data_IF_539431536632
#
_entry.id   IF_539431536632
#
_cell.length_a   1.000
_cell.length_b   1.000
_cell.length_c   1.000
_cell.angle_alpha   90.00
_cell.angle_beta   90.00
_cell.angle_gamma   90.00
#
_symmetry.space_group_name_H-M   'P 1'
#
loop_
_entity.id
_entity.type
_entity.pdbx_description
1 polymer ?
#
# COMPACT_ATOMS: atom_id res chain seq x y z
N UNK A 1 -5.69 -22.52 10.29
CA UNK A 1 -5.99 -21.49 10.57
C UNK A 1 -4.86 -20.22 10.58
N UNK A 2 -4.48 -19.68 10.23
CA UNK A 2 -2.91 -18.49 10.28
C UNK A 2 -3.37 -17.85 11.88
N UNK A 3 -2.96 -18.12 12.73
CA UNK A 3 -2.48 -16.50 13.68
C UNK A 3 -1.89 -15.66 13.69
N UNK A 4 -2.41 -14.80 13.63
CA UNK A 4 -2.23 -13.48 13.37
C UNK A 4 -1.83 -12.69 14.91
N UNK A 5 -0.90 -11.96 14.92
CA UNK A 5 -0.38 -10.60 15.57
C UNK A 5 -0.54 -8.93 15.19
N UNK A 6 -1.30 -8.07 15.34
CA UNK A 6 -1.37 -6.70 14.90
C UNK A 6 -0.51 -6.25 16.00
N UNK A 7 0.47 -5.25 15.73
CA UNK A 7 1.37 -4.51 16.71
C UNK A 7 0.97 -3.00 15.64
N UNK A 8 0.86 -2.27 17.16
CA UNK A 8 0.40 -0.49 16.25
C UNK A 8 -1.32 -0.93 16.08
N UNK A 9 -2.19 -1.79 16.49
CA UNK A 9 -3.46 -2.04 16.28
C UNK A 9 -4.39 -0.94 16.43
N UNK A 10 -4.08 0.42 17.14
CA UNK A 10 -5.01 1.04 17.11
C UNK A 10 -4.96 2.39 16.24
N UNK A 11 -4.30 2.25 15.36
CA UNK A 11 -4.28 3.28 14.42
C UNK A 11 -4.98 3.17 12.94
N UNK A 12 -5.26 3.86 12.08
CA UNK A 12 -6.35 3.66 10.95
C UNK A 12 -5.65 2.46 10.22
N UNK A 13 -4.10 2.14 10.31
CA UNK A 13 -3.64 1.16 9.30
C UNK A 13 -4.17 0.00 9.74
N UNK A 14 -3.64 -0.32 10.92
CA UNK A 14 -3.75 -1.36 12.74
C UNK A 14 -5.47 -1.91 12.09
N UNK A 15 -6.54 -0.86 12.06
CA UNK A 15 -8.05 -0.73 11.99
C UNK A 15 -8.38 -1.56 11.03
N UNK A 16 -8.00 -0.97 9.65
CA UNK A 16 -8.21 -0.99 8.42
C UNK A 16 -7.86 -2.99 8.05
N UNK A 17 -6.50 -3.20 8.91
CA UNK A 17 -6.19 -4.66 8.90
C UNK A 17 -7.01 -5.63 9.95
N UNK A 18 -7.49 -5.11 10.96
CA UNK A 18 -8.30 -5.95 11.77
C UNK A 18 -9.71 -5.94 10.80
N UNK A 19 -9.71 -5.07 10.32
CA UNK A 19 -11.35 -5.57 10.04
C UNK A 19 -11.37 -6.36 8.79
N UNK A 20 -10.21 -6.09 7.87
CA UNK A 20 -9.86 -7.32 6.58
C UNK A 20 -9.62 -8.96 7.26
N UNK A 21 -8.92 -8.94 8.62
CA UNK A 21 -8.49 -10.25 9.02
C UNK A 21 -9.64 -10.44 9.99
N UNK A 22 -10.36 -9.91 10.44
CA UNK A 22 -11.70 -10.44 10.69
C UNK A 22 -13.12 -11.31 10.37
N UNK A 23 -12.93 -11.17 8.72
CA UNK A 23 -13.47 -11.22 8.23
C UNK A 23 -12.69 -12.21 7.03
N UNK A 24 -11.58 -12.80 7.15
CA UNK A 24 -10.38 -13.55 6.36
C UNK A 24 -11.28 -15.03 6.71
N UNK A 25 -11.42 -15.92 5.53
CA UNK A 25 -11.75 -17.32 6.14
C UNK A 25 -10.21 -18.07 7.04
N UNK A 26 -9.20 -17.56 6.41
CA UNK A 26 -8.04 -18.58 6.70
C UNK A 26 -7.55 -18.07 7.75
N UNK A 27 -7.85 -17.03 8.90
CA UNK A 27 -7.26 -16.67 10.11
C UNK A 27 -7.90 -16.70 11.22
N UNK A 28 -6.89 -16.41 12.24
CA UNK A 28 -7.28 -16.18 13.94
C UNK A 28 -6.76 -14.80 14.23
N UNK A 29 -7.43 -13.97 14.57
CA UNK A 29 -6.42 -12.46 15.55
C UNK A 29 -6.34 -13.44 17.03
N UNK A 30 -4.83 -13.43 16.91
CA UNK A 30 -4.21 -13.87 18.31
C UNK A 30 -4.02 -13.08 19.22
N UNK A 31 -3.72 -11.84 18.30
CA UNK A 31 -3.70 -10.40 19.64
C UNK A 31 -3.66 -9.12 18.93
N UNK A 32 -3.87 -7.67 19.20
CA UNK A 32 -3.89 -6.59 19.12
C UNK A 32 -3.42 -5.83 20.32
N UNK A 33 -1.98 -5.27 19.75
CA UNK A 33 -1.02 -4.39 20.87
C UNK A 33 -1.33 -2.95 20.03
N UNK A 34 -1.74 -2.71 21.67
CA UNK A 34 -1.24 -0.80 21.12
C UNK A 34 -1.38 0.07 22.65
N UNK A 35 0.09 0.38 22.60
CA UNK A 35 0.74 1.17 23.93
C UNK A 35 -0.72 2.07 24.21
N UNK A 36 -1.51 3.04 23.26
CA UNK A 36 -2.18 4.13 23.87
C UNK A 36 -3.44 3.68 24.15
N UNK A 37 -4.42 2.39 23.43
CA UNK A 37 -5.23 1.59 23.82
C UNK A 37 -5.65 0.46 24.76
N UNK A 38 -4.36 -0.04 25.42
CA UNK A 38 -4.33 -1.11 26.39
C UNK A 38 -5.20 -1.20 27.49
N UNK A 39 -6.15 -2.57 27.21
CA UNK A 39 -6.80 -2.71 27.92
C UNK A 39 -8.10 -2.25 27.68
N UNK A 40 -8.79 -1.24 26.31
CA UNK A 40 -10.04 -1.46 25.66
C UNK A 40 -10.32 -2.75 24.99
N UNK A 41 -11.36 -2.53 24.77
CA UNK A 41 -11.78 -3.72 23.21
C UNK A 41 -11.33 -3.14 21.66
N UNK A 42 -11.40 -3.65 21.14
CA UNK A 42 -11.06 -3.24 19.76
C UNK A 42 -12.42 -2.76 18.78
N UNK A 43 -13.16 -3.05 19.53
CA UNK A 43 -14.78 -2.86 19.06
C UNK A 43 -14.93 -0.97 20.04
N UNK A 44 -14.32 -1.12 21.13
CA UNK A 44 -14.52 0.63 21.50
C UNK A 44 -13.78 1.45 21.18
N UNK A 45 -12.70 1.38 19.81
CA UNK A 45 -11.91 2.33 19.58
C UNK A 45 -12.13 2.13 18.46
N UNK A 46 -12.14 0.91 17.70
CA UNK A 46 -12.60 1.06 16.55
C UNK A 46 -14.23 0.75 16.06
N UNK A 47 -14.99 1.70 16.19
CA UNK A 47 -16.85 0.82 16.46
C UNK A 47 -17.70 0.49 15.80
N UNK A 48 -16.52 0.51 14.00
CA UNK A 48 -17.59 -0.51 12.68
C UNK A 48 -16.92 -1.48 13.17
N UNK A 49 -16.15 -2.32 14.04
CA UNK A 49 -15.58 -4.11 14.54
C UNK A 49 -16.24 -4.23 15.33
N UNK A 50 -17.62 -4.29 15.38
CA UNK A 50 -18.77 -5.26 16.52
C UNK A 50 -18.34 -6.78 16.92
N UNK A 51 -17.96 -7.25 15.67
CA UNK A 51 -17.94 -8.41 16.13
C UNK A 51 -16.30 -9.18 16.85
N UNK A 52 -15.27 -7.66 16.59
CA UNK A 52 -14.16 -7.60 18.02
C UNK A 52 -14.01 -7.34 19.04
N UNK A 53 -16.00 -7.63 19.79
CA UNK A 53 -15.60 -6.64 21.13
C UNK A 53 -14.85 -7.44 22.15
N UNK A 54 -15.15 -8.94 21.93
CA UNK A 54 -14.12 -9.53 23.13
C UNK A 54 -12.70 -9.60 22.60
N UNK A 55 -12.02 -9.14 21.62
CA UNK A 55 -10.49 -8.71 21.78
C UNK A 55 -10.28 -7.58 22.19
N UNK A 56 -9.45 -7.55 22.94
CA UNK A 56 -8.27 -6.34 23.76
C UNK A 56 -7.14 -5.92 23.62
N UNK A 57 -7.10 -4.68 23.15
CA UNK A 57 -5.38 -4.01 22.90
C UNK A 57 -4.74 -4.54 24.35
N UNK A 58 -3.75 -5.10 23.84
CA UNK A 58 -2.53 -5.71 25.21
C UNK A 58 -1.17 -4.72 24.60
N UNK A 59 -0.82 -4.09 26.21
CA UNK A 59 0.56 -3.92 26.24
C UNK A 59 1.63 -4.29 25.74
N UNK A 60 2.41 -5.13 25.83
CA UNK A 60 2.88 -6.18 25.36
C UNK A 60 2.39 -7.78 25.40
N UNK A 61 2.32 -8.15 24.37
CA UNK A 61 1.36 -9.36 23.34
C UNK A 61 2.51 -10.32 23.83
N UNK A 62 2.62 -11.58 24.37
CA UNK A 62 3.52 -12.49 23.49
C UNK A 62 3.68 -12.66 22.31
N UNK A 63 4.44 -13.15 21.92
CA UNK A 63 4.81 -12.56 20.17
C UNK A 63 4.29 -14.10 19.41
N UNK A 64 2.73 -14.64 19.76
CA UNK A 64 2.93 -15.86 20.12
C UNK A 64 1.80 -15.63 18.54
N UNK A 65 2.55 -16.18 17.30
CA UNK A 65 1.35 -16.10 15.93
C UNK A 65 2.68 -16.42 14.81
N UNK A 66 1.48 -16.85 13.70
CA UNK A 66 2.18 -17.24 12.80
C UNK A 66 3.03 -16.10 11.66
N UNK A 67 1.88 -15.15 12.22
CA UNK A 67 2.65 -13.58 11.37
C UNK A 67 2.51 -12.45 12.16
N UNK A 68 2.98 -11.70 12.50
CA UNK A 68 3.12 -10.25 12.58
C UNK A 68 3.32 -9.43 11.78
N UNK A 69 1.89 -8.50 12.23
CA UNK A 69 2.10 -7.60 10.87
C UNK A 69 2.53 -5.87 11.89
N UNK A 70 3.62 -5.49 11.39
CA UNK A 70 4.13 -4.04 12.56
C UNK A 70 3.22 -2.86 11.58
N UNK A 71 1.90 -2.49 12.09
CA UNK A 71 1.37 -1.08 11.91
C UNK A 71 1.76 0.09 12.40
N UNK A 72 3.15 0.18 13.10
CA UNK A 72 3.51 1.27 13.73
C UNK A 72 3.85 2.65 12.55
N UNK A 73 4.31 3.75 13.45
CA UNK A 73 4.46 4.70 12.57
C UNK A 73 5.74 4.55 12.15
N UNK A 74 6.59 5.32 11.21
CA UNK A 74 7.53 5.71 10.95
C UNK A 74 9.29 5.78 12.18
N UNK A 75 9.50 4.84 11.88
CA UNK A 75 11.21 4.97 12.67
C UNK A 75 10.71 4.18 13.87
N UNK A 76 9.21 3.17 13.91
CA UNK A 76 9.42 2.70 15.11
C UNK A 76 9.01 1.11 14.90
N UNK A 77 9.22 1.00 13.64
CA UNK A 77 9.30 -0.61 13.42
C UNK A 77 10.56 -1.01 13.75
N UNK A 78 11.87 -0.19 13.44
CA UNK A 78 12.92 -0.90 13.26
C UNK A 78 13.33 -0.89 15.29
N UNK A 79 12.67 0.28 15.97
CA UNK A 79 13.26 0.14 16.93
C UNK A 79 11.88 -1.27 17.96
N UNK A 80 11.06 -1.02 17.86
CA UNK A 80 10.70 -2.60 18.25
C UNK A 80 11.20 -3.98 17.39
N UNK A 81 12.20 -3.85 16.84
CA UNK A 81 12.72 -5.26 15.85
C UNK A 81 13.74 -5.10 16.69
N UNK A 82 14.42 -4.12 17.47
CA UNK A 82 15.78 -4.33 18.04
C UNK A 82 15.48 -4.80 19.40
N UNK A 83 14.37 -4.14 20.17
CA UNK A 83 14.14 -4.50 21.62
C UNK A 83 13.16 -5.86 21.71
N UNK A 84 12.81 -6.53 20.86
CA UNK A 84 11.98 -7.54 20.72
C UNK A 84 12.30 -8.50 19.73
N UNK A 85 12.62 -9.84 20.22
CA UNK A 85 13.00 -10.94 19.36
C UNK A 85 11.83 -11.83 19.13
N UNK A 86 11.75 -11.77 17.69
CA UNK A 86 10.72 -12.35 16.48
C UNK A 86 11.13 -14.05 16.88
N UNK A 87 10.37 -14.85 17.66
CA UNK A 87 9.96 -16.26 17.46
C UNK A 87 10.71 -16.78 16.53
N UNK A 88 11.26 -17.74 16.29
CA UNK A 88 12.00 -18.59 15.00
C UNK A 88 10.79 -19.20 14.14
N UNK A 89 10.34 -19.45 12.93
CA UNK A 89 9.52 -19.53 12.16
C UNK A 89 8.02 -18.52 12.33
N UNK A 90 7.69 -17.14 13.19
CA UNK A 90 7.33 -16.57 12.86
C UNK A 90 7.22 -15.35 11.81
N UNK A 91 6.81 -15.47 10.76
CA UNK A 91 6.73 -14.26 9.74
C UNK A 91 6.41 -12.98 10.28
N UNK A 92 6.99 -11.78 9.65
CA UNK A 92 6.75 -10.49 9.51
C UNK A 92 6.73 -9.65 8.36
N UNK A 93 5.53 -8.68 8.57
CA UNK A 93 5.06 -7.88 7.64
C UNK A 93 4.99 -5.89 8.25
N UNK A 94 6.20 -5.65 7.98
CA UNK A 94 6.45 -4.01 8.19
C UNK A 94 5.11 -3.16 7.20
N UNK A 95 4.39 -2.24 7.21
CA UNK A 95 3.66 -1.43 6.89
C UNK A 95 4.51 0.02 6.83
N UNK A 96 5.30 -0.05 8.23
CA UNK A 96 6.03 1.18 7.85
C UNK A 96 6.86 1.67 6.89
N UNK A 97 8.05 2.84 7.29
CA UNK A 97 8.73 2.92 5.70
C UNK A 97 10.15 2.42 6.19
N UNK A 98 10.61 1.80 7.62
CA UNK A 98 11.80 1.50 7.98
C UNK A 98 12.63 -0.03 7.00
N UNK A 99 12.23 -0.69 6.60
CA UNK A 99 12.61 -1.96 5.77
C UNK A 99 12.36 -1.93 4.44
N UNK A 100 12.04 -0.60 3.75
CA UNK A 100 11.30 -0.99 2.45
C UNK A 100 12.64 -0.60 1.18
N UNK A 101 14.15 -0.39 1.86
CA UNK A 101 15.25 -0.28 1.18
C UNK A 101 16.15 -1.35 2.06
N UNK A 102 16.06 -2.02 2.81
CA UNK A 102 16.50 -2.90 3.90
C UNK A 102 16.52 -4.43 3.07
N UNK A 103 17.73 -4.84 2.21
CA UNK A 103 17.77 -5.79 1.87
C UNK A 103 17.36 -7.64 2.60
N UNK A 104 17.34 -7.36 3.77
CA UNK A 104 16.54 -8.05 5.04
C UNK A 104 15.58 -8.38 4.68
N UNK A 105 14.67 -7.58 3.96
CA UNK A 105 13.12 -7.46 3.88
C UNK A 105 12.74 -8.02 2.58
N UNK A 106 11.50 -8.68 1.94
CA UNK A 106 11.44 -8.66 0.62
C UNK A 106 10.84 -6.83 -0.10
N UNK A 107 10.68 -6.88 -0.46
CA UNK A 107 9.69 -5.02 -1.24
C UNK A 107 8.04 -6.11 -1.53
N UNK A 108 7.57 -6.15 -0.78
CA UNK A 108 6.28 -6.49 -0.73
C UNK A 108 5.04 -6.21 -1.93
N UNK A 109 5.69 -5.74 -2.86
CA UNK A 109 4.57 -5.47 -4.36
C UNK A 109 4.44 -7.00 -4.96
N UNK A 110 3.44 -7.50 -5.00
CA UNK A 110 3.48 -8.42 -5.92
C UNK A 110 3.66 -8.87 -7.83
N UNK A 111 3.30 -7.73 -8.04
CA UNK A 111 3.21 -7.34 -9.29
C UNK A 111 4.79 -7.64 -9.70
N UNK A 112 5.81 -7.04 -8.50
CA UNK A 112 7.10 -7.01 -9.12
C UNK A 112 8.06 -8.38 -8.53
N UNK A 113 7.83 -8.54 -7.69
CA UNK A 113 8.05 -9.73 -6.34
C UNK A 113 7.48 -10.78 -6.24
N UNK A 114 6.75 -11.61 -6.59
CA UNK A 114 5.65 -12.14 -6.48
C UNK A 114 6.18 -13.52 -5.97
N UNK A 115 7.03 -14.33 -6.24
CA UNK A 115 8.10 -15.30 -6.29
C UNK A 115 8.73 -15.01 -5.06
N UNK A 116 9.35 -14.35 -5.18
CA UNK A 116 10.06 -13.54 -3.81
C UNK A 116 9.54 -13.62 -2.58
N UNK A 117 8.20 -13.18 -2.25
CA UNK A 117 7.64 -13.26 -1.48
C UNK A 117 6.66 -14.18 -1.01
N UNK A 118 6.69 -15.40 -1.88
CA UNK A 118 6.28 -16.40 -1.53
C UNK A 118 7.39 -17.26 -0.60
N UNK A 119 8.25 -17.35 -0.54
CA UNK A 119 9.18 -17.79 0.02
C UNK A 119 9.81 -16.65 1.68
N UNK A 120 8.85 -15.53 1.06
CA UNK A 120 10.21 -14.74 2.47
C UNK A 120 9.78 -15.24 3.86
N UNK A 121 10.38 -14.62 4.59
CA UNK A 121 10.47 -15.07 5.82
C UNK A 121 9.73 -13.57 6.92
N UNK A 122 9.87 -11.82 5.72
CA UNK A 122 10.15 -11.04 6.23
C UNK A 122 9.48 -10.11 4.68
N UNK A 123 9.13 -9.17 5.62
CA UNK A 123 8.15 -8.11 4.10
C UNK A 123 8.25 -6.61 4.56
N UNK A 124 8.61 -5.86 3.48
CA UNK A 124 8.56 -4.33 3.70
C UNK A 124 7.58 -4.36 2.63
N UNK A 125 5.84 -3.82 3.54
CA UNK A 125 5.00 -3.38 3.07
C UNK A 125 5.38 -2.39 1.77
N UNK A 126 4.86 -1.80 0.81
CA UNK A 126 5.13 -0.55 -0.28
C UNK A 126 4.45 0.92 0.48
N UNK A 127 4.62 2.02 0.26
CA UNK A 127 4.04 3.09 0.68
C UNK A 127 2.70 3.14 -0.58
N UNK A 128 1.85 4.33 0.21
CA UNK A 128 0.77 3.95 -0.49
C UNK A 128 0.79 5.01 -2.09
N UNK A 129 1.28 5.68 -1.90
CA UNK A 129 2.13 6.48 -3.39
C UNK A 129 2.72 5.70 -4.45
N UNK A 130 3.63 5.49 -3.34
CA UNK A 130 4.68 4.29 -4.24
C UNK A 130 4.02 3.37 -4.95
N UNK A 131 2.92 2.66 -4.14
CA UNK A 131 2.10 1.53 -5.24
C UNK A 131 1.89 2.04 -6.33
N UNK A 132 0.86 3.10 -5.93
CA UNK A 132 -0.13 4.02 -7.39
C UNK A 132 1.35 4.26 -8.46
N UNK A 133 2.27 4.85 -8.37
CA UNK A 133 3.33 5.13 -9.00
C UNK A 133 4.01 4.39 -9.53
N UNK A 134 4.27 2.80 -9.13
CA UNK A 134 4.92 1.71 -9.50
C UNK A 134 3.86 0.93 -10.60
N UNK A 135 2.64 1.04 -9.97
CA UNK A 135 2.20 0.15 -10.63
C UNK A 135 1.65 1.09 -12.08
N UNK A 136 1.62 1.66 -12.28
CA UNK A 136 1.75 2.57 -13.07
C UNK A 136 3.09 2.96 -14.36
N UNK A 137 4.09 2.71 -13.56
CA UNK A 137 5.39 2.45 -14.44
C UNK A 137 6.28 1.14 -14.87
N UNK A 138 6.08 0.20 -14.10
CA UNK A 138 6.66 -0.98 -13.69
C UNK A 138 6.82 -1.55 -15.18
N UNK A 139 5.77 -1.71 -16.27
CA UNK A 139 5.45 -2.34 -17.77
C UNK A 139 6.48 -1.60 -18.67
N UNK A 140 6.94 0.00 -18.09
CA UNK A 140 7.67 0.34 -18.88
C UNK A 140 8.76 0.36 -18.68
N UNK A 141 9.17 0.02 -17.07
CA UNK A 141 10.46 -0.42 -16.62
C UNK A 141 10.90 -1.41 -17.18
N UNK A 142 10.10 -2.69 -16.46
CA UNK A 142 10.29 -3.95 -17.32
C UNK A 142 10.91 -3.96 -19.12
N UNK A 143 10.70 -2.98 -20.29
CA UNK A 143 10.89 -2.98 -21.09
C UNK A 143 11.80 -1.72 -21.74
N UNK A 144 12.56 -1.27 -20.64
CA UNK A 144 13.14 -0.54 -20.58
C UNK A 144 13.16 0.86 -21.67
N UNK A 145 11.83 1.01 -21.36
CA UNK A 145 11.31 2.28 -21.65
C UNK A 145 11.29 3.52 -21.34
N UNK A 146 11.49 3.63 -19.45
CA UNK A 146 11.43 5.16 -19.09
C UNK A 146 12.96 5.79 -19.52
N UNK A 147 13.12 6.39 -20.78
CA UNK A 147 14.40 7.34 -20.90
C UNK A 147 13.89 8.85 -20.81
N UNK A 148 12.87 9.18 -20.37
CA UNK A 148 12.95 10.76 -19.89
C UNK A 148 12.23 10.76 -18.45
N UNK A 149 12.57 12.01 -18.33
CA UNK A 149 12.37 12.97 -16.77
C UNK A 149 10.62 12.28 -16.72
N UNK A 150 10.39 11.95 -15.34
CA UNK A 150 8.77 11.97 -15.19
C UNK A 150 8.21 12.37 -14.16
N UNK A 151 6.82 13.24 -14.63
CA UNK A 151 6.59 14.27 -13.93
C UNK A 151 4.73 13.06 -13.16
N UNK A 152 4.36 13.45 -11.72
CA UNK A 152 4.05 13.15 -11.24
C UNK A 152 3.26 13.88 -10.05
N UNK A 153 2.00 13.94 -10.44
CA UNK A 153 1.40 14.72 -9.67
C UNK A 153 0.31 14.08 -9.33
N UNK A 154 0.24 13.29 -7.87
CA UNK A 154 -0.87 12.65 -6.99
C UNK A 154 -1.29 13.06 -6.07
N UNK A 155 -2.85 13.24 -5.56
CA UNK A 155 -3.36 13.78 -5.09
C UNK A 155 -4.46 12.05 -3.95
N UNK A 156 -4.04 12.60 -2.48
CA UNK A 156 -4.63 11.50 -1.31
C UNK A 156 -5.17 12.28 -0.79
N UNK A 157 -6.09 10.96 0.41
CA UNK A 157 -7.25 11.52 1.03
C UNK A 157 -6.30 11.62 2.41
N UNK A 158 -7.02 12.25 3.39
CA UNK A 158 -6.70 12.90 4.68
C UNK A 158 -5.87 11.79 5.68
N UNK A 159 -6.45 10.45 5.61
CA UNK A 159 -6.42 9.37 6.53
C UNK A 159 -4.85 8.60 6.08
N UNK A 160 -4.40 9.20 4.62
CA UNK A 160 -2.73 8.99 4.32
C UNK A 160 -1.95 10.02 5.67
N UNK A 161 -2.42 10.54 6.51
CA UNK A 161 -1.47 11.54 7.89
C UNK A 161 -1.63 10.51 8.67
N UNK A 162 -1.96 9.40 8.67
CA UNK A 162 -2.62 8.83 10.19
C UNK A 162 -3.42 9.74 11.11
N UNK A 163 -3.76 9.23 12.30
CA UNK A 163 -4.45 9.90 13.16
C UNK A 163 -3.35 10.91 13.85
N UNK A 164 -2.31 11.29 13.99
CA UNK A 164 -1.93 12.25 14.88
C UNK A 164 -2.34 13.38 14.08
N UNK A 165 -2.33 14.22 15.31
CA UNK A 165 -3.51 15.89 15.37
C UNK A 165 -1.92 16.51 14.79
N UNK A 166 -2.27 17.08 13.95
CA UNK A 166 -1.33 18.84 13.05
C UNK A 166 -2.18 19.33 12.45
N UNK A 167 -2.04 20.79 12.53
CA UNK A 167 -2.55 21.56 12.13
C UNK A 167 -3.22 21.27 10.41
N UNK A 168 -2.51 21.04 9.64
CA UNK A 168 -2.78 20.61 8.01
C UNK A 168 -3.81 19.24 7.73
N UNK A 169 -4.71 19.19 9.26
CA UNK A 169 -5.68 17.73 9.26
C UNK A 169 -6.76 18.35 10.21
N UNK A 170 -6.52 19.19 10.80
CA UNK A 170 -7.87 19.82 11.40
C UNK A 170 -8.63 20.27 10.27
N UNK A 171 -10.21 19.96 11.05
CA UNK A 171 -11.20 20.14 10.01
C UNK A 171 -11.70 21.20 9.10
N UNK A 172 -11.59 22.66 9.68
CA UNK A 172 -11.61 23.94 9.09
C UNK A 172 -10.53 24.05 8.24
N UNK A 173 -9.04 23.67 8.37
CA UNK A 173 -8.15 23.90 6.88
C UNK A 173 -7.98 22.74 6.29
N UNK A 174 -8.89 21.84 6.48
CA UNK A 174 -8.67 20.67 5.77
C UNK A 174 -9.58 20.50 4.83
N UNK A 175 -10.91 20.93 5.15
CA UNK A 175 -12.46 21.12 4.58
C UNK A 175 -12.35 22.22 3.46
N UNK A 176 -12.75 21.55 2.29
CA UNK A 176 -13.10 22.31 1.33
C UNK A 176 -11.48 22.94 0.79
N UNK A 177 -10.25 22.15 0.78
CA UNK A 177 -8.93 22.59 0.26
C UNK A 177 -7.87 21.36 -0.36
N UNK A 178 -7.70 21.89 -1.16
CA UNK A 178 -6.15 20.89 -1.55
C UNK A 178 -5.06 21.67 -1.59
N UNK A 179 -3.99 20.45 -0.42
CA UNK A 179 -2.11 21.40 -0.45
C UNK A 179 -1.75 20.51 -1.15
N UNK A 180 -1.04 21.15 -1.59
CA UNK A 180 0.76 20.46 -2.17
C UNK A 180 1.50 20.03 -0.37
N UNK A 181 2.14 19.33 -0.29
CA UNK A 181 3.18 19.04 0.90
C UNK A 181 4.62 17.91 -0.10
N UNK A 182 5.84 18.36 0.76
CA UNK A 182 7.02 17.55 0.09
C UNK A 182 7.29 17.73 -1.28
N UNK A 183 6.85 18.85 -1.96
CA UNK A 183 7.11 18.68 -3.53
C UNK A 183 8.48 18.19 -3.60
N UNK A 184 8.74 17.13 -4.86
CA UNK A 184 9.86 16.37 -4.82
C UNK A 184 10.80 15.80 -3.82
N UNK A 185 10.59 15.84 -2.67
CA UNK A 185 11.59 14.92 -1.36
C UNK A 185 9.97 14.42 -0.53
N UNK A 186 9.44 13.75 -1.06
CA UNK A 186 8.79 12.43 -0.79
C UNK A 186 9.27 11.43 -0.42
N UNK A 187 9.18 10.78 0.72
CA UNK A 187 10.11 9.83 1.39
C UNK A 187 9.78 8.76 0.33
N UNK A 188 8.17 7.94 -0.43
CA UNK A 188 8.47 7.42 -0.81
C UNK A 188 9.44 7.55 -2.54
N UNK A 189 9.85 8.15 -3.10
CA UNK A 189 10.62 8.74 -3.89
C UNK A 189 12.45 7.29 -4.01
N UNK A 190 12.33 7.31 -2.89
CA UNK A 190 13.88 6.26 -3.03
C UNK A 190 13.19 4.78 -3.09
N UNK A 191 12.20 4.20 -2.59
CA UNK A 191 11.49 2.96 -2.68
C UNK A 191 10.72 2.73 -4.33
N UNK A 192 10.27 3.56 -4.78
CA UNK A 192 10.21 3.71 -6.29
C UNK A 192 11.37 3.71 -7.00
N UNK A 193 12.09 4.43 -6.78
CA UNK A 193 13.24 4.33 -7.76
C UNK A 193 14.47 2.79 -7.78
N UNK A 194 13.99 2.67 -6.67
CA UNK A 194 14.57 0.84 -6.12
C UNK A 194 14.18 -0.24 -7.23
N UNK A 195 12.26 -0.31 -7.40
CA UNK A 195 11.60 -1.06 -7.89
C UNK A 195 11.78 -1.08 -9.35
N UNK A 196 11.73 0.47 -9.79
CA UNK A 196 12.18 0.81 -11.48
C UNK A 196 13.50 0.34 -11.99
N UNK A 197 14.92 0.52 -10.72
CA UNK A 197 16.36 -0.19 -11.08
C UNK A 197 16.05 -1.82 -11.02
N UNK A 198 15.25 -2.43 -10.55
CA UNK A 198 15.14 -3.41 -10.29
C UNK A 198 15.20 -4.34 -11.89
N UNK A 199 14.13 -3.64 -12.53
CA UNK A 199 13.40 -4.15 -13.91
C UNK A 199 14.76 -3.16 -14.80
N UNK A 200 14.95 -1.73 -15.20
CA UNK A 200 15.64 -1.11 -15.78
C UNK A 200 16.97 -0.47 -14.63
N UNK A 201 18.12 -1.43 -14.88
CA UNK A 201 19.13 -1.03 -14.05
C UNK A 201 20.03 0.20 -14.20
N UNK A 202 19.80 0.58 -15.51
CA UNK A 202 20.35 1.90 -16.42
C UNK A 202 19.51 3.02 -16.07
N UNK A 203 18.28 2.84 -15.07
CA UNK A 203 17.37 4.08 -15.10
C UNK A 203 18.13 5.09 -13.70
N UNK A 204 18.02 6.38 -14.69
CA UNK A 204 19.12 7.56 -13.88
C UNK A 204 18.09 8.83 -14.41
N UNK A 205 16.64 8.71 -14.69
CA UNK A 205 15.60 9.91 -14.90
C UNK A 205 15.10 10.26 -14.16
N UNK A 206 15.14 11.65 -13.75
CA UNK A 206 14.51 12.61 -12.40
C UNK A 206 12.97 11.75 -12.08
N UNK A 207 12.17 11.82 -11.27
CA UNK A 207 10.86 11.53 -10.77
C UNK A 207 10.87 12.80 -9.86
N UNK A 208 9.57 14.21 -11.23
CA UNK A 208 9.17 15.16 -10.13
C UNK A 208 8.24 14.80 -9.98
N UNK A 209 8.25 14.38 -8.57
CA UNK A 209 7.12 14.26 -7.82
C UNK A 209 6.20 15.19 -6.95
N UNK A 210 5.07 16.00 -6.60
CA UNK A 210 4.06 16.50 -6.43
C UNK A 210 2.91 15.80 -5.85
N UNK A 211 3.02 15.57 -4.58
CA UNK A 211 2.20 15.12 -3.52
C UNK A 211 1.18 16.19 -3.28
N UNK A 212 -0.08 15.68 -3.13
CA UNK A 212 -1.25 16.99 -2.87
C UNK A 212 -2.06 16.07 -2.01
N UNK A 213 -3.08 16.32 -0.47
CA UNK A 213 -3.99 15.65 0.21
C UNK A 213 -4.86 16.66 -0.24
N UNK A 214 -5.95 15.87 -0.97
CA UNK A 214 -7.74 16.60 -1.01
C UNK A 214 -8.42 16.65 -0.10
N UNK A 215 -9.39 16.94 0.11
CA UNK A 215 -10.78 17.19 0.56
C UNK A 215 -11.67 15.93 0.57
N UNK A 216 -10.66 14.67 0.83
CA UNK A 216 -11.34 13.38 1.08
C UNK A 216 -10.74 12.37 2.08
N UNK A 217 -11.69 11.56 2.14
CA UNK A 217 -10.95 10.86 3.40
C UNK A 217 -9.94 9.79 3.21
N UNK A 218 -10.62 8.76 1.97
CA UNK A 218 -9.69 7.58 1.30
C UNK A 218 -9.44 7.94 -0.32
N UNK A 219 -8.84 7.46 -0.88
CA UNK A 219 -8.32 7.08 -2.25
C UNK A 219 -6.42 8.16 -2.58
N UNK A 220 -5.99 7.16 -3.40
CA UNK A 220 -5.23 7.88 -3.96
C UNK A 220 -5.31 8.16 -5.66
N UNK A 221 -5.46 8.94 -6.16
CA UNK A 221 -5.08 9.25 -7.77
C UNK A 221 -4.00 9.88 -7.93
N UNK A 222 -3.29 9.12 -8.80
CA UNK A 222 -1.80 9.54 -9.76
C UNK A 222 -1.73 9.95 -10.47
N UNK A 223 -1.66 10.89 -11.34
CA UNK A 223 -1.78 11.39 -13.02
C UNK A 223 -0.02 11.34 -13.13
N UNK A 224 0.48 10.78 -14.17
CA UNK A 224 1.53 10.35 -14.37
C UNK A 224 2.00 10.90 -15.82
N UNK A 225 2.82 11.76 -16.65
CA UNK A 225 3.38 11.75 -17.40
C UNK A 225 4.72 11.80 -18.31
N UNK A 226 5.36 11.76 -19.29
CA UNK A 226 6.49 11.97 -19.91
C UNK A 226 6.44 11.56 -21.46
N UNK A 227 7.37 12.00 -22.09
CA UNK A 227 7.58 11.52 -23.24
C UNK A 227 7.79 9.94 -23.90
N UNK A 228 7.49 9.13 -24.43
CA UNK A 228 7.55 8.30 -25.28
C UNK A 228 7.18 8.04 -27.01
N UNK A 229 8.49 7.47 -28.10
CA UNK A 229 7.85 7.09 -29.11
C UNK A 229 7.22 5.33 -29.01
N UNK A 230 6.84 5.34 -28.09
CA UNK A 230 5.81 3.98 -28.02
C UNK A 230 4.63 4.52 -28.51
N UNK A 231 4.25 3.70 -29.27
CA UNK A 231 2.54 3.55 -30.34
C UNK A 231 1.86 3.31 -29.11
N UNK A 232 0.66 3.93 -29.31
CA UNK A 232 -1.15 3.99 -28.69
C UNK A 232 -0.84 2.28 -28.58
N UNK A 233 -0.91 1.21 -29.49
CA UNK A 233 -1.27 0.03 -29.87
C UNK A 233 -0.62 -1.05 -28.86
N UNK A 234 1.08 -0.74 -28.89
CA UNK A 234 2.01 -1.05 -28.17
C UNK A 234 1.80 -0.57 -26.55
N UNK A 235 1.64 -0.17 -26.60
CA UNK A 235 1.22 1.07 -24.91
C UNK A 235 0.10 -0.24 -24.41
N UNK A 236 -1.14 -0.38 -25.31
CA UNK A 236 -2.42 -1.50 -25.11
C UNK A 236 -1.80 -2.87 -24.09
N UNK A 237 -0.95 -3.70 -25.63
CA UNK A 237 -0.50 -4.16 -24.78
C UNK A 237 0.76 -4.32 -24.42
N UNK A 238 1.15 -3.91 -23.60
CA UNK A 238 2.35 -3.33 -22.69
C UNK A 238 1.64 -3.71 -22.20
N UNK A 239 0.54 -3.08 -21.19
CA UNK A 239 -0.39 -3.08 -20.19
C UNK A 239 -1.07 -4.17 -20.09
N UNK A 240 -1.79 -4.82 -20.81
CA UNK A 240 -2.52 -5.73 -20.82
C UNK A 240 -1.69 -6.54 -20.51
N UNK A 241 -0.56 -7.32 -21.40
CA UNK A 241 0.55 -8.72 -20.99
C UNK A 241 1.09 -8.41 -19.53
N UNK A 242 1.17 -7.54 -19.17
CA UNK A 242 2.08 -7.18 -18.02
C UNK A 242 1.12 -7.42 -16.88
N UNK A 243 -0.24 -7.12 -16.70
CA UNK A 243 -1.21 -7.17 -15.65
C UNK A 243 -2.11 -8.69 -16.09
N UNK A 244 -2.24 -9.36 -17.11
CA UNK A 244 -2.93 -10.27 -17.52
C UNK A 244 -3.08 -11.71 -16.08
N UNK A 245 -2.27 -11.51 -15.52
CA UNK A 245 -2.01 -12.40 -14.20
C UNK A 245 -2.39 -12.05 -12.89
N UNK A 246 -2.65 -10.71 -12.97
CA UNK A 246 -2.12 -9.51 -11.67
C UNK A 246 -4.21 -9.49 -11.12
N UNK A 247 -4.38 -9.97 -9.79
CA UNK A 247 -5.93 -10.31 -9.48
C UNK A 247 -6.07 -8.66 -9.08
N UNK A 248 -5.62 -7.96 -8.80
CA UNK A 248 -6.05 -6.72 -8.03
C UNK A 248 -5.19 -5.36 -8.89
N UNK A 249 -4.45 -5.46 -10.14
CA UNK A 249 -4.14 -4.58 -10.55
C UNK A 249 -4.97 -4.64 -12.56
N UNK A 250 -5.79 -3.90 -12.83
CA UNK A 250 -6.66 -3.60 -14.04
C UNK A 250 -6.60 -2.70 -14.38
N UNK A 251 -6.22 -2.97 -15.90
CA UNK A 251 -5.89 -1.89 -16.80
C UNK A 251 -7.85 -2.04 -17.50
N UNK A 252 -7.60 -0.29 -17.84
CA UNK A 252 -9.33 0.31 -18.56
C UNK A 252 -8.89 1.22 -19.31
N UNK A 253 -10.19 1.34 -20.17
CA UNK A 253 -10.09 2.18 -21.25
C UNK A 253 -11.11 3.21 -20.72
N UNK A 254 -11.85 3.22 -19.63
CA UNK A 254 -12.61 3.99 -19.12
C UNK A 254 -12.04 5.05 -18.37
N UNK A 255 -12.01 6.74 -18.07
CA UNK A 255 -11.41 7.47 -17.28
C UNK A 255 -11.33 7.29 -15.33
N UNK A 256 -10.27 6.75 -15.29
CA UNK A 256 -10.49 6.20 -13.70
C UNK A 256 -10.49 7.25 -12.69
N UNK A 257 -11.32 6.74 -11.65
CA UNK A 257 -11.80 8.00 -10.79
C UNK A 257 -11.53 7.07 -9.15
N UNK A 258 -11.88 7.61 -8.04
CA UNK A 258 -11.68 7.01 -6.55
C UNK A 258 -12.88 5.94 -6.46
N UNK A 259 -13.81 6.70 -6.59
CA UNK A 259 -15.33 5.95 -6.54
C UNK A 259 -15.26 4.52 -7.08
N UNK A 260 -14.36 3.78 -7.80
CA UNK A 260 -14.11 2.22 -8.25
C UNK A 260 -13.24 1.49 -7.43
N UNK A 261 -12.37 2.09 -6.68
CA UNK A 261 -11.41 1.44 -5.90
C UNK A 261 -11.54 1.88 -4.24
N UNK A 262 -12.08 2.91 -4.11
CA UNK A 262 -12.29 3.12 -2.73
C UNK A 262 -12.54 1.47 -2.33
N UNK A 263 -12.45 1.51 -0.57
CA UNK A 263 -12.39 0.38 -0.07
C UNK A 263 -12.66 -1.43 -1.18
N UNK A 264 -11.60 -1.19 -1.80
CA UNK A 264 -11.31 -2.37 -2.33
C UNK A 264 -9.78 -2.47 -2.57
N UNK A 265 -8.89 -4.05 -2.74
CA UNK A 265 -7.79 -4.07 -2.53
C UNK A 265 -7.27 -4.03 -4.36
N UNK A 266 -7.92 -2.81 -5.28
CA UNK A 266 -8.07 -2.86 -6.28
C UNK A 266 -6.45 -1.38 -6.74
N UNK A 267 -6.32 -2.12 -7.79
CA UNK A 267 -5.67 -0.41 -8.49
C UNK A 267 -6.10 -0.36 -9.92
N UNK A 268 -6.59 0.70 -10.39
CA UNK A 268 -7.01 0.78 -11.84
C UNK A 268 -6.40 1.48 -12.34
N UNK A 269 -5.44 1.47 -14.06
CA UNK A 269 -4.69 1.97 -14.12
C UNK A 269 -5.07 2.32 -15.74
N UNK A 270 -5.06 3.66 -16.39
CA UNK A 270 -5.49 3.70 -17.82
C UNK A 270 -4.43 4.47 -18.39
N UNK A 271 -3.97 4.55 -19.91
CA UNK A 271 -2.70 4.64 -20.51
C UNK A 271 -3.06 5.21 -21.08
N UNK A 272 -2.76 6.71 -21.77
CA UNK A 272 -3.16 7.16 -23.31
C UNK A 272 -1.67 7.76 -23.99
N UNK A 273 -2.11 7.87 -25.02
CA UNK A 273 -1.01 9.10 -25.68
C UNK A 273 -1.50 9.95 -26.81
N UNK A 274 -0.73 11.12 -26.62
CA UNK A 274 -1.22 12.15 -27.49
C UNK A 274 0.38 12.70 -27.47
N UNK A 275 0.49 12.59 -29.48
CA UNK A 275 1.98 12.94 -29.53
C UNK A 275 2.68 12.24 -29.86
N UNK A 276 4.06 13.01 -28.29
CA UNK A 276 5.23 12.42 -27.76
C UNK A 276 4.66 11.82 -26.54
N UNK A 277 3.54 12.70 -25.96
CA UNK A 277 3.34 12.62 -24.70
C UNK A 277 2.45 11.20 -24.25
N UNK A 278 3.24 10.44 -22.91
CA UNK A 278 2.25 9.59 -22.50
C UNK A 278 1.53 9.76 -21.20
N UNK A 279 0.52 9.73 -20.78
CA UNK A 279 -0.27 10.23 -19.84
C UNK A 279 -0.70 9.06 -19.02
N UNK A 280 -0.57 8.50 -17.82
CA UNK A 280 -1.17 7.34 -17.21
C UNK A 280 -1.96 8.07 -16.16
N UNK A 281 -3.02 7.36 -15.97
CA UNK A 281 -3.66 7.45 -14.42
C UNK A 281 -3.65 6.18 -13.60
N UNK A 282 -3.18 6.25 -12.39
CA UNK A 282 -3.36 5.19 -11.90
C UNK A 282 -4.12 5.91 -10.34
N UNK A 283 -5.38 4.95 -9.65
CA UNK A 283 -6.28 4.64 -9.03
C UNK A 283 -5.87 3.79 -7.84
N UNK A 284 -6.11 3.72 -6.80
CA UNK A 284 -5.89 2.67 -5.37
C UNK A 284 -6.86 3.40 -4.14
N UNK A 285 -7.11 2.84 -3.19
CA UNK A 285 -7.27 2.86 -1.80
C UNK A 285 -6.26 2.92 -1.37
N UNK A 286 -5.98 4.04 -0.48
CA UNK A 286 -4.67 4.40 -0.50
C UNK A 286 -4.45 3.55 1.69
N UNK A 287 -5.41 2.97 1.92
CA UNK A 287 -5.40 2.37 3.40
C UNK A 287 -5.45 0.41 2.85
N UNK A 288 -6.09 0.40 1.53
CA UNK A 288 -6.06 -1.24 1.00
C UNK A 288 -4.88 -1.32 0.30
N UNK A 289 -4.92 -1.58 -1.27
CA UNK A 289 -4.04 -1.85 -2.09
C UNK A 289 -2.73 -0.40 -1.18
N UNK A 290 -3.29 0.38 -1.20
CA UNK A 290 -2.22 1.09 -0.62
C UNK A 290 -1.30 0.97 0.59
N UNK A 291 -1.97 0.11 1.43
CA UNK A 291 -1.44 -0.52 2.81
C UNK A 291 -1.77 -1.66 3.59
N UNK A 292 -3.24 -1.81 4.06
CA UNK A 292 -3.17 -2.63 4.49
C UNK A 292 -3.72 -4.27 3.83
N UNK A 293 -4.48 -4.01 2.71
CA UNK A 293 -4.85 -5.20 2.05
C UNK A 293 -3.86 -5.44 0.71
N UNK A 294 -2.98 -4.55 0.62
CA UNK A 294 -1.78 -5.28 0.55
C UNK A 294 -0.86 -5.92 1.24
N UNK A 295 -0.97 -5.88 2.41
CA UNK A 295 -0.04 -6.95 3.49
C UNK A 295 -0.66 -7.92 3.74
N UNK A 296 -2.67 -7.76 3.71
CA UNK A 296 -2.81 -9.37 3.45
C UNK A 296 -3.12 -9.89 2.07
N UNK A 297 -2.92 -9.42 0.71
CA UNK A 297 -2.33 -10.34 -0.56
C UNK A 297 -0.69 -10.84 0.14
N UNK A 298 0.02 -10.05 0.15
CA UNK A 298 1.27 -10.63 0.74
C UNK A 298 1.54 -11.63 1.89
N UNK A 299 0.51 -11.08 2.83
CA UNK A 299 0.56 -12.69 3.64
C UNK A 299 -0.18 -13.83 3.05
N UNK A 300 -1.33 -13.29 2.14
CA UNK A 300 -2.02 -14.95 1.58
C UNK A 300 -0.35 -15.51 0.80
N UNK A 301 0.31 -15.00 -0.21
CA UNK A 301 1.13 -15.42 -0.98
C UNK A 301 2.02 -16.01 -0.02
N UNK A 302 2.80 -15.63 1.31
CA UNK A 302 3.52 -16.25 2.38
C UNK A 302 3.42 -17.22 2.32
N UNK A 303 1.87 -17.72 2.55
CA UNK A 303 1.17 -18.89 3.38
C UNK A 303 0.58 -20.15 1.95
N UNK A 304 0.83 -19.60 1.03
CA UNK A 304 0.36 -20.26 -0.15
C UNK A 304 -1.28 -20.45 -0.24
N UNK A 305 -1.99 -19.19 -0.17
CA UNK A 305 -3.24 -19.39 -0.16
C UNK A 305 -3.61 -18.44 -1.56
N UNK A 306 -4.69 -18.41 -2.42
CA UNK A 306 -5.05 -17.31 -3.27
C UNK A 306 -4.43 -15.67 -2.61
N UNK A 307 -3.86 -15.18 -3.83
CA UNK A 307 -3.97 -13.69 -3.19
C UNK A 307 -5.19 -13.13 -2.90
N UNK A 308 -6.20 -13.54 -3.60
CA UNK A 308 -8.02 -12.58 -3.16
C UNK A 308 -8.26 -13.42 -2.13
N UNK A 309 -7.83 -14.13 -1.42
CA UNK A 309 -8.55 -14.97 -0.01
C UNK A 309 -8.57 -13.47 0.88
N UNK A 310 -10.15 -13.80 1.51
CA UNK A 310 -10.53 -12.36 2.34
C UNK A 310 -10.35 -10.76 1.36
N UNK A 311 -9.73 -10.77 0.34
CA UNK A 311 -10.12 -9.51 -0.20
C UNK A 311 -10.83 -9.01 -1.49
N UNK A 312 -12.02 -9.86 -1.50
CA UNK A 312 -12.77 -9.90 -2.55
C UNK A 312 -13.97 -8.65 -2.24
N UNK A 313 -13.83 -7.62 -2.21
CA UNK A 313 -14.40 -6.29 -1.44
C UNK A 313 -15.20 -5.76 -2.83
N UNK A 314 -15.95 -4.92 -2.30
CA UNK A 314 -16.68 -3.87 -3.54
C UNK A 314 -16.89 -2.34 -2.95
N UNK A 315 -15.90 -1.83 -3.80
CA UNK A 315 -16.28 -0.15 -4.00
C UNK A 315 -17.18 0.27 -3.40
N UNK A 316 -17.13 1.17 -3.23
CA UNK A 316 -18.76 2.67 -2.65
C UNK A 316 -18.44 3.39 -3.56
N UNK A 317 -19.10 3.17 -4.46
CA UNK A 317 -19.19 3.76 -5.79
C UNK A 317 -20.37 5.21 -5.95
N UNK A 318 -20.90 5.17 -4.72
CA UNK A 318 -22.46 5.96 -4.61
C UNK A 318 -22.27 6.09 -2.45
#
# INVERSE_FOLDING_TARGET
MIKVGVIGAGGYTGGELLRLLAFHPKVVIAFAQSNSQAGKSVAAVHDDLFQLKDLYFLSNPPLLADVIFLCMGHGKSSIFMQENVIPNGVKCIDLGNDFRLDSSFIYGLPELNHENIRTAERIANPGCFASAIQLALLPFAENHLLNNSIHIHAITGSTGAGQALSDTTHFSWRSSNISVYKAFDHQHIPEIVRSLKQLQPDFNQDLHFIPMRGDFTRGILASIYFESDVSQADLDDLFSSYYKNQPFTKVTDLNPHLKMVVNTNNCVVQVKKQGKCVHIISVLDNLLKGASGQAVQNMNLMFGYPENEGLNLKSTAF
#
